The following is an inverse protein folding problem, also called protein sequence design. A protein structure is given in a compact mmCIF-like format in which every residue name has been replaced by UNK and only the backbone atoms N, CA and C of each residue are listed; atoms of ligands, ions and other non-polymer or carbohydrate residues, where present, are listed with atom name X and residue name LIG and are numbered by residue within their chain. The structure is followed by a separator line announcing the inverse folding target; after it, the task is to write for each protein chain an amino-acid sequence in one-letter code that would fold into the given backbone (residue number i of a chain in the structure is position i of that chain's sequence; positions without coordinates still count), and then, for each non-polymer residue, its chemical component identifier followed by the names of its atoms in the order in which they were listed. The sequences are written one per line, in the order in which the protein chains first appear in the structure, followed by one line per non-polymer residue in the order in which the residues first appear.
data_IF_397556757173
#
_entry.id   IF_397556757173
#
_cell.length_a   1.000
_cell.length_b   1.000
_cell.length_c   1.000
_cell.angle_alpha   90.00
_cell.angle_beta   90.00
_cell.angle_gamma   90.00
#
_symmetry.space_group_name_H-M   'P 1'
#
loop_
_entity.id
_entity.type
_entity.pdbx_description
1 polymer ?
#
# COMPACT_ATOMS: atom_id res chain seq x y z
N UNK A 1 16.05 -21.04 18.25
CA UNK A 1 15.11 -20.58 19.07
C UNK A 1 14.24 -19.28 18.55
N UNK A 2 13.40 -20.06 17.54
CA UNK A 2 12.77 -18.58 17.07
C UNK A 2 11.58 -17.91 18.00
N UNK A 3 11.52 -16.84 17.80
CA UNK A 3 10.97 -16.09 19.14
C UNK A 3 8.79 -16.64 18.98
N UNK A 4 8.25 -16.66 19.76
CA UNK A 4 6.90 -17.33 20.07
C UNK A 4 6.48 -15.88 19.53
N UNK A 5 5.69 -16.23 18.78
CA UNK A 5 4.52 -15.48 17.98
C UNK A 5 4.01 -14.54 18.98
N UNK A 6 4.42 -13.22 18.89
CA UNK A 6 3.35 -11.87 19.22
C UNK A 6 2.15 -12.15 18.88
N UNK A 7 1.37 -12.51 20.20
CA UNK A 7 0.02 -12.21 19.85
C UNK A 7 -0.27 -12.00 18.76
N UNK A 8 -1.22 -12.29 17.85
CA UNK A 8 -1.72 -11.76 16.55
C UNK A 8 -2.81 -11.00 17.27
N UNK A 9 -2.65 -9.54 17.87
CA UNK A 9 -3.88 -9.01 17.66
C UNK A 9 -5.02 -9.21 16.72
N UNK A 10 -5.85 -8.83 17.64
CA UNK A 10 -6.85 -8.64 16.05
C UNK A 10 -6.73 -7.62 15.73
N UNK A 11 -6.25 -7.77 14.52
CA UNK A 11 -5.93 -6.93 13.51
C UNK A 11 -7.11 -6.65 12.94
N UNK A 12 -7.54 -5.14 12.57
CA UNK A 12 -8.40 -4.37 12.08
C UNK A 12 -7.90 -4.92 10.47
N UNK A 13 -6.55 -4.55 9.96
CA UNK A 13 -6.75 -4.84 8.79
C UNK A 13 -5.34 -5.92 8.37
N UNK A 14 -5.83 -6.75 7.29
CA UNK A 14 -5.05 -8.08 7.15
C UNK A 14 -4.61 -7.62 5.47
N UNK A 15 -3.17 -7.51 5.49
CA UNK A 15 -2.16 -7.28 4.02
C UNK A 15 -1.90 -8.00 3.39
N UNK A 16 -1.88 -8.28 1.97
CA UNK A 16 -1.41 -9.06 1.18
C UNK A 16 -0.49 -8.64 0.31
N UNK A 17 0.72 -9.20 -0.23
CA UNK A 17 1.59 -8.18 -1.38
C UNK A 17 1.01 -9.55 -1.94
N UNK A 18 0.77 -9.71 -3.31
CA UNK A 18 -0.02 -9.85 -4.50
C UNK A 18 0.87 -10.10 -5.62
N UNK A 19 1.87 -9.53 -5.75
CA UNK A 19 2.69 -9.26 -6.08
C UNK A 19 4.12 -8.26 -6.20
N UNK A 20 5.38 -8.71 -6.92
CA UNK A 20 6.54 -7.95 -6.79
C UNK A 20 6.54 -6.61 -7.08
N UNK A 21 6.77 -5.59 -6.69
CA UNK A 21 6.62 -4.10 -7.22
C UNK A 21 8.32 -4.04 -7.80
N UNK A 22 7.77 -3.44 -9.24
CA UNK A 22 9.05 -2.91 -10.02
C UNK A 22 9.55 -1.96 -9.28
N UNK A 23 11.01 -1.78 -9.18
CA UNK A 23 12.10 -1.40 -7.95
C UNK A 23 12.64 -0.54 -9.31
N UNK A 24 12.52 0.69 -9.21
CA UNK A 24 12.91 1.06 -10.69
C UNK A 24 14.05 2.59 -10.21
N UNK A 25 13.29 3.58 -9.18
CA UNK A 25 13.77 4.74 -8.50
C UNK A 25 14.00 4.18 -7.13
N UNK A 26 14.71 5.12 -5.92
CA UNK A 26 14.79 4.80 -4.73
C UNK A 26 13.29 5.50 -3.91
N UNK A 27 12.67 6.40 -4.90
CA UNK A 27 11.69 7.37 -4.37
C UNK A 27 10.39 6.61 -4.57
N UNK A 28 10.82 5.50 -5.81
CA UNK A 28 9.30 4.71 -5.72
C UNK A 28 9.32 3.61 -4.63
N UNK A 29 11.24 2.99 -4.58
CA UNK A 29 10.64 2.36 -2.98
C UNK A 29 10.65 3.07 -1.55
N UNK A 30 10.77 4.65 -1.48
CA UNK A 30 10.41 4.98 -0.28
C UNK A 30 8.84 5.18 -0.33
N UNK A 31 7.94 5.40 -1.02
CA UNK A 31 6.59 5.63 -1.72
C UNK A 31 5.97 4.04 -1.35
N UNK A 32 6.23 3.31 -2.07
CA UNK A 32 6.12 1.61 -1.42
C UNK A 32 6.03 1.62 0.10
N UNK A 33 7.00 1.46 0.82
CA UNK A 33 7.00 1.80 2.23
C UNK A 33 6.31 2.29 2.54
N UNK A 34 6.65 3.63 2.54
CA UNK A 34 5.58 4.58 3.19
C UNK A 34 3.49 4.24 3.00
N UNK A 35 3.71 3.63 1.36
CA UNK A 35 1.88 2.79 1.47
C UNK A 35 1.95 1.70 2.59
N UNK A 36 2.84 0.77 2.76
CA UNK A 36 2.83 -0.21 3.43
C UNK A 36 2.70 0.20 5.34
N UNK A 37 3.63 1.00 5.44
CA UNK A 37 3.59 1.62 6.97
C UNK A 37 1.96 2.55 6.95
N UNK A 38 2.06 2.90 6.29
CA UNK A 38 0.17 3.87 6.70
C UNK A 38 -0.79 2.68 6.85
N UNK A 39 -0.64 1.41 6.17
CA UNK A 39 -1.55 0.60 6.01
C UNK A 39 -1.63 0.11 7.26
N UNK A 40 -0.49 -0.60 7.53
CA UNK A 40 0.14 -1.02 8.94
C UNK A 40 -0.08 -0.46 10.02
N UNK A 41 -0.46 0.91 10.09
CA UNK A 41 -0.19 1.62 11.42
C UNK A 41 -1.80 2.36 11.50
N UNK A 42 -2.98 1.86 10.83
CA UNK A 42 -4.09 2.53 10.37
C UNK A 42 -4.89 1.43 11.15
N UNK A 43 -5.72 2.26 12.31
CA UNK A 43 -6.67 1.54 13.28
C UNK A 43 -7.72 0.59 12.68
N UNK A 44 -8.60 1.43 11.81
CA UNK A 44 -9.52 1.31 11.45
C UNK A 44 -9.64 1.86 9.92
N UNK A 45 -10.58 1.90 9.43
CA UNK A 45 -11.20 2.14 7.76
C UNK A 45 -11.02 3.19 7.63
N UNK A 46 -11.82 4.53 8.64
CA UNK A 46 -11.96 5.54 8.68
C UNK A 46 -10.33 6.25 8.14
N UNK A 47 -9.43 6.01 9.32
CA UNK A 47 -8.22 6.36 9.76
C UNK A 47 -7.09 5.92 8.21
N UNK A 48 -7.28 4.92 8.24
CA UNK A 48 -6.38 4.74 6.98
C UNK A 48 -6.80 5.34 5.85
N UNK A 49 -8.35 5.81 5.65
CA UNK A 49 -8.93 6.41 4.15
C UNK A 49 -7.77 7.61 4.32
N UNK A 50 -7.58 8.70 5.60
CA UNK A 50 -7.38 9.43 5.84
C UNK A 50 -5.81 9.56 5.61
N UNK A 51 -5.09 8.79 5.99
CA UNK A 51 -4.04 8.67 5.90
C UNK A 51 -3.25 8.24 4.53
N UNK A 52 -3.60 7.43 3.98
CA UNK A 52 -3.50 7.50 2.18
C UNK A 52 -3.93 8.60 1.47
N UNK A 53 -5.24 9.83 2.12
CA UNK A 53 -5.43 10.70 1.46
C UNK A 53 -4.26 11.61 1.52
N UNK A 54 -3.78 12.00 2.91
CA UNK A 54 -2.69 12.59 2.90
C UNK A 54 -1.36 12.32 2.71
N UNK A 55 -1.11 11.19 3.07
CA UNK A 55 0.21 10.52 2.43
C UNK A 55 0.25 10.69 0.39
N UNK A 56 -0.89 10.74 0.21
CA UNK A 56 -1.12 11.21 -1.50
C UNK A 56 -0.51 12.67 -1.78
N UNK A 57 -1.24 13.44 -0.46
CA UNK A 57 -1.05 14.63 -0.63
C UNK A 57 0.20 15.43 -0.34
N UNK A 58 0.95 14.58 0.63
CA UNK A 58 2.12 15.04 1.00
C UNK A 58 3.63 14.66 0.05
N UNK A 59 3.10 13.88 -0.76
CA UNK A 59 4.49 12.81 -1.64
C UNK A 59 3.86 13.14 -2.76
N UNK A 60 4.99 12.26 -4.03
CA UNK A 60 4.74 12.10 -5.60
C UNK A 60 3.76 10.92 -5.71
N UNK A 61 3.28 10.35 -4.49
CA UNK A 61 2.91 8.97 -4.74
C UNK A 61 2.01 8.60 -5.83
N UNK A 62 1.04 9.48 -6.60
CA UNK A 62 0.27 9.46 -7.80
C UNK A 62 1.43 9.70 -8.92
N UNK A 63 2.82 10.05 -8.79
CA UNK A 63 3.68 9.18 -10.10
C UNK A 63 4.07 8.06 -10.43
N UNK A 64 3.87 7.14 -8.98
CA UNK A 64 4.90 5.71 -8.97
C UNK A 64 3.57 4.53 -8.65
N UNK A 65 2.63 5.21 -7.97
CA UNK A 65 1.38 4.09 -7.69
C UNK A 65 -0.02 4.46 -7.99
N UNK A 66 -0.88 4.02 -7.68
CA UNK A 66 -2.53 4.40 -8.07
C UNK A 66 -3.04 3.49 -6.93
N UNK A 67 -3.76 3.69 -6.40
CA UNK A 67 -4.64 3.26 -5.73
C UNK A 67 -6.07 3.28 -5.83
N UNK A 68 -7.18 2.54 -5.24
CA UNK A 68 -8.27 2.52 -4.89
C UNK A 68 -9.47 1.84 -3.64
N UNK A 69 -10.78 1.85 -3.57
CA UNK A 69 -10.70 0.96 -2.65
C UNK A 69 -12.13 0.11 -3.25
N UNK A 70 -12.60 -0.83 -2.76
CA UNK A 70 -13.61 -2.03 -2.63
C UNK A 70 -14.59 -1.45 -1.64
N UNK A 71 -15.38 -2.20 -1.13
CA UNK A 71 -16.36 -2.13 0.13
C UNK A 71 -16.05 -2.62 1.33
N UNK A 72 -14.52 -3.46 1.25
CA UNK A 72 -14.01 -3.70 2.14
C UNK A 72 -12.61 -3.95 2.43
N UNK A 73 -12.19 -3.43 1.01
CA UNK A 73 -10.63 -3.34 1.32
C UNK A 73 -10.27 -1.85 0.22
N UNK A 74 -8.57 -1.99 0.47
CA UNK A 74 -7.94 -1.06 -0.44
C UNK A 74 -6.92 -1.67 -1.31
N UNK A 75 -7.16 -1.40 -2.83
CA UNK A 75 -5.98 -2.09 -3.77
C UNK A 75 -4.81 -0.91 -4.39
N UNK A 76 -3.99 -1.90 -4.49
CA UNK A 76 -2.44 -0.98 -4.96
C UNK A 76 -1.81 -1.21 -6.09
N UNK A 77 -1.57 -0.67 -7.13
CA UNK A 77 -1.12 -0.62 -8.38
C UNK A 77 0.09 0.27 -8.95
N UNK A 78 1.11 -0.39 -9.73
CA UNK A 78 2.62 0.47 -9.91
C UNK A 78 2.27 1.04 -11.01
N UNK A 79 2.37 2.18 -11.56
CA UNK A 79 2.54 3.06 -13.04
C UNK A 79 3.62 2.51 -13.51
N UNK A 80 4.06 2.09 -14.81
CA UNK A 80 5.12 1.90 -15.85
C UNK A 80 6.22 2.98 -15.64
N UNK A 81 7.30 2.03 -15.13
CA UNK A 81 8.37 3.52 -15.07
C UNK A 81 8.43 4.17 -16.32
N UNK A 82 8.35 3.48 -17.46
CA UNK A 82 8.90 3.70 -19.16
C UNK A 82 7.43 4.80 -19.46
N UNK A 83 6.24 4.94 -18.76
CA UNK A 83 5.05 5.75 -19.37
C UNK A 83 4.34 5.77 -17.70
N UNK A 84 4.15 6.77 -17.45
CA UNK A 84 3.54 6.99 -16.20
C UNK A 84 1.65 6.91 -15.99
N UNK A 85 1.49 7.06 -17.17
CA UNK A 85 -0.04 7.01 -17.69
C UNK A 85 -0.14 5.41 -17.88
N UNK A 86 0.36 4.58 -17.51
CA UNK A 86 0.07 3.17 -17.49
C UNK A 86 0.04 2.34 -16.98
N UNK A 87 -0.55 1.44 -15.85
CA UNK A 87 -0.39 0.41 -15.19
C UNK A 87 -0.06 -0.26 -15.46
N UNK A 88 0.60 -1.30 -14.49
CA UNK A 88 0.84 -2.86 -14.19
C UNK A 88 -0.50 -3.46 -14.09
N UNK A 89 -0.39 -4.84 -14.95
CA UNK A 89 -2.01 -5.26 -14.63
C UNK A 89 -2.25 -6.09 -13.41
N UNK A 90 -1.15 -6.65 -12.68
CA UNK A 90 -1.51 -7.00 -11.11
C UNK A 90 -0.98 -5.84 -10.57
N UNK A 91 -2.22 -6.33 -9.04
CA UNK A 91 -2.13 -5.06 -7.89
C UNK A 91 -0.87 -5.92 -7.27
N UNK A 92 -0.22 -4.53 -6.69
CA UNK A 92 1.18 -4.92 -5.56
C UNK A 92 0.75 -5.30 -4.59
N UNK A 93 -0.45 -4.95 -3.60
CA UNK A 93 -1.03 -5.10 -2.73
C UNK A 93 -2.46 -4.35 -2.14
N UNK A 94 -2.55 -5.19 -1.57
CA UNK A 94 -4.23 -5.77 -1.03
C UNK A 94 -4.54 -5.18 0.48
N UNK A 95 -5.07 -4.12 1.48
CA UNK A 95 -5.30 -4.76 2.32
C UNK A 95 -7.09 -4.90 2.87
N UNK A 96 -7.73 -5.72 3.25
CA UNK A 96 -8.78 -5.80 4.00
C UNK A 96 -8.65 -5.06 4.88
N UNK A 97 -10.11 -4.57 5.08
CA UNK A 97 -10.41 -3.58 6.66
C UNK A 97 -11.67 -4.26 7.17
#
# INVERSE_FOLDING_TARGET
MYPKHLNQTNRTMNVTIEHVFCRYSDEAEEIYFRIMNTILFATDETELRASMERLKNETTLDDYFIFGYGAHHIWIKQRRPSDKNRIFKHRIMVAHF
#
